data_IF_881831083168
#
_entry.id   IF_881831083168
#
_cell.length_a   1.000
_cell.length_b   1.000
_cell.length_c   1.000
_cell.angle_alpha   90.00
_cell.angle_beta   90.00
_cell.angle_gamma   90.00
#
_symmetry.space_group_name_H-M   'P 1'
#
loop_
_entity.id
_entity.type
_entity.pdbx_description
1 polymer ?
#
# COMPACT_ATOMS: atom_id res chain seq x y z
N UNK A 1 50.61 8.19 17.91
CA UNK A 1 49.35 7.50 17.70
C UNK A 1 48.17 7.96 17.25
N UNK A 2 48.23 9.23 17.89
CA UNK A 2 47.28 10.17 17.82
C UNK A 2 47.31 10.86 16.26
N UNK A 3 48.08 11.34 15.81
CA UNK A 3 48.99 11.95 14.58
C UNK A 3 48.40 10.74 13.72
N UNK A 4 48.74 9.32 13.64
CA UNK A 4 48.81 8.45 13.05
C UNK A 4 47.11 8.12 11.91
N UNK A 5 46.64 8.08 13.64
CA UNK A 5 45.03 8.24 13.60
C UNK A 5 44.27 9.61 12.98
N UNK A 6 44.64 10.56 12.88
CA UNK A 6 44.40 11.74 11.84
C UNK A 6 44.69 11.60 10.82
N UNK A 7 45.80 10.90 10.42
CA UNK A 7 46.21 11.06 8.87
C UNK A 7 45.44 9.77 8.21
N UNK A 8 45.25 8.63 9.32
CA UNK A 8 44.41 7.30 8.13
C UNK A 8 42.75 7.65 7.77
N UNK A 9 42.01 8.94 9.03
CA UNK A 9 40.55 9.19 8.79
C UNK A 9 40.80 10.16 7.70
N UNK A 10 41.99 10.84 7.90
CA UNK A 10 41.81 12.01 6.19
C UNK A 10 41.86 11.42 4.84
N UNK A 11 42.97 10.28 5.29
CA UNK A 11 43.42 9.10 3.96
C UNK A 11 41.97 8.45 3.19
N UNK A 12 40.66 8.37 4.32
CA UNK A 12 39.67 7.33 4.12
C UNK A 12 38.39 8.37 3.61
N UNK A 13 38.54 9.88 3.27
CA UNK A 13 38.16 10.99 3.04
C UNK A 13 37.79 11.22 1.61
N UNK A 14 38.94 10.43 0.92
CA UNK A 14 39.62 10.41 -0.69
C UNK A 14 39.17 9.17 -1.39
N UNK A 15 38.61 8.56 -0.45
CA UNK A 15 38.11 7.36 -1.43
C UNK A 15 36.54 7.71 -1.86
N UNK A 16 35.94 8.35 -1.56
CA UNK A 16 34.77 8.94 -2.06
C UNK A 16 34.71 8.99 -3.67
N UNK A 17 35.05 8.52 -4.47
CA UNK A 17 35.26 8.62 -6.01
C UNK A 17 33.59 8.44 -6.22
N UNK A 18 32.59 9.60 -6.40
CA UNK A 18 31.57 9.26 -7.13
C UNK A 18 31.50 8.52 -8.18
N UNK A 19 31.32 7.38 -8.27
CA UNK A 19 31.08 6.69 -9.61
C UNK A 19 29.68 8.04 -10.06
N UNK A 20 29.88 9.19 -10.53
CA UNK A 20 28.87 9.74 -11.81
C UNK A 20 28.66 8.59 -12.62
N UNK A 21 27.39 8.06 -12.49
CA UNK A 21 26.59 7.11 -13.85
C UNK A 21 26.85 7.93 -14.59
N UNK A 22 27.70 8.19 -15.93
CA UNK A 22 28.03 8.85 -17.27
C UNK A 22 26.82 8.62 -17.86
N UNK A 23 25.79 7.85 -17.42
CA UNK A 23 24.58 7.12 -18.29
C UNK A 23 23.37 8.46 -17.78
N UNK A 24 23.95 9.57 -17.51
CA UNK A 24 23.11 10.76 -17.60
C UNK A 24 22.55 11.48 -18.88
N UNK A 25 21.97 10.51 -19.89
CA UNK A 25 20.56 11.06 -20.11
C UNK A 25 21.65 12.06 -21.37
N UNK A 26 22.45 11.76 -21.91
CA UNK A 26 22.72 12.55 -23.67
C UNK A 26 22.18 12.47 -24.29
N UNK A 27 20.51 12.54 -24.45
CA UNK A 27 19.40 13.15 -25.13
C UNK A 27 19.71 14.77 -24.76
N UNK A 28 19.29 14.40 -23.47
CA UNK A 28 18.62 16.09 -23.11
C UNK A 28 20.15 16.40 -23.43
N UNK A 29 21.20 16.83 -23.20
CA UNK A 29 22.43 17.15 -23.76
C UNK A 29 21.92 18.19 -25.13
N UNK A 30 21.42 16.70 -26.34
CA UNK A 30 21.08 17.42 -27.77
C UNK A 30 19.90 18.76 -27.32
N UNK A 31 19.24 18.05 -26.53
CA UNK A 31 17.75 19.14 -26.31
C UNK A 31 18.28 20.72 -25.35
N UNK A 32 19.50 20.51 -24.77
CA UNK A 32 20.19 21.77 -23.94
C UNK A 32 20.57 22.52 -25.05
N UNK A 33 21.46 21.90 -25.82
CA UNK A 33 22.62 22.63 -27.02
C UNK A 33 21.40 23.21 -28.27
N UNK A 34 20.53 22.20 -28.70
CA UNK A 34 19.72 22.71 -29.29
C UNK A 34 19.14 24.45 -28.75
N UNK A 35 18.53 24.26 -27.64
CA UNK A 35 17.86 25.61 -26.91
C UNK A 35 18.79 26.62 -26.41
N UNK A 36 20.06 26.31 -26.20
CA UNK A 36 21.27 27.32 -26.39
C UNK A 36 21.69 27.80 -27.41
N UNK A 37 21.75 27.28 -28.71
CA UNK A 37 22.09 27.31 -30.01
C UNK A 37 20.83 28.66 -30.70
N UNK A 38 19.76 28.36 -30.33
CA UNK A 38 18.13 28.62 -31.08
C UNK A 38 18.44 30.32 -30.03
N UNK A 39 18.66 30.32 -28.66
CA UNK A 39 18.75 31.83 -28.01
C UNK A 39 20.05 32.28 -28.60
N UNK A 40 21.41 31.36 -28.78
CA UNK A 40 22.62 32.68 -28.89
C UNK A 40 23.36 31.69 -30.65
N UNK A 41 22.60 32.23 -31.81
CA UNK A 41 22.88 31.76 -32.64
C UNK A 41 24.31 31.94 -33.20
N UNK A 42 25.09 32.95 -32.77
CA UNK A 42 26.67 33.22 -33.42
C UNK A 42 27.32 32.98 -32.28
N UNK A 43 27.04 31.92 -30.96
CA UNK A 43 28.02 31.27 -30.30
C UNK A 43 28.89 30.52 -30.54
N UNK A 44 29.78 29.83 -31.51
CA UNK A 44 30.29 28.75 -32.12
C UNK A 44 30.37 27.57 -31.13
N UNK A 45 30.92 27.87 -29.56
CA UNK A 45 31.10 26.65 -28.77
C UNK A 45 29.83 25.95 -28.57
N UNK A 46 28.39 26.81 -28.96
CA UNK A 46 27.09 26.14 -28.91
C UNK A 46 26.90 25.06 -29.97
N UNK A 47 27.47 25.77 -31.29
CA UNK A 47 27.11 25.13 -32.34
C UNK A 47 27.92 24.33 -32.46
N UNK A 48 29.40 23.95 -31.96
CA UNK A 48 29.82 22.83 -32.00
C UNK A 48 29.76 22.11 -31.02
N UNK A 49 29.14 22.29 -29.71
CA UNK A 49 28.63 21.68 -29.11
C UNK A 49 27.38 20.29 -28.91
N UNK A 50 26.54 21.54 -30.16
CA UNK A 50 25.47 20.77 -30.45
C UNK A 50 25.43 19.71 -31.55
N UNK A 51 26.31 20.08 -32.55
CA UNK A 51 27.05 19.43 -33.10
C UNK A 51 27.97 18.03 -33.09
N UNK A 52 28.67 18.12 -32.24
CA UNK A 52 28.90 16.89 -31.19
C UNK A 52 28.40 15.61 -30.26
N UNK A 53 27.29 16.48 -29.74
CA UNK A 53 25.97 16.21 -28.79
C UNK A 53 25.09 15.19 -29.64
N UNK A 54 24.84 15.96 -30.80
CA UNK A 54 23.88 15.09 -31.83
C UNK A 54 24.68 13.83 -32.28
N UNK A 55 25.59 13.76 -33.03
CA UNK A 55 26.41 12.99 -33.30
C UNK A 55 26.90 11.73 -32.83
N UNK A 56 27.63 11.86 -31.25
CA UNK A 56 27.76 11.14 -30.24
C UNK A 56 26.73 10.38 -29.99
N UNK A 57 25.35 10.91 -29.56
CA UNK A 57 23.96 10.26 -28.86
C UNK A 57 23.80 9.69 -30.16
N UNK A 58 23.65 9.97 -31.34
CA UNK A 58 23.19 9.14 -32.89
C UNK A 58 23.83 7.84 -32.75
N UNK A 59 25.17 7.92 -32.95
CA UNK A 59 26.23 6.56 -32.91
C UNK A 59 25.86 5.78 -31.82
N UNK A 60 26.37 6.41 -30.55
CA UNK A 60 25.69 5.12 -29.13
C UNK A 60 24.51 4.73 -29.55
N UNK A 61 23.11 5.11 -29.88
CA UNK A 61 21.99 4.62 -30.20
C UNK A 61 21.54 3.72 -31.33
N UNK A 62 22.69 3.57 -32.29
CA UNK A 62 22.98 3.24 -33.25
C UNK A 62 23.16 1.46 -32.76
N UNK A 63 24.65 1.95 -32.50
CA UNK A 63 25.44 0.56 -31.30
C UNK A 63 24.47 0.11 -30.55
N UNK A 64 23.84 0.81 -29.81
CA UNK A 64 23.16 0.01 -28.77
C UNK A 64 21.98 -0.62 -29.68
N UNK A 65 21.09 -0.05 -30.94
CA UNK A 65 20.62 -1.14 -31.55
C UNK A 65 20.75 -2.34 -31.95
N UNK A 66 22.01 -1.99 -32.59
CA UNK A 66 23.13 -3.60 -33.28
C UNK A 66 23.07 -4.38 -31.76
N UNK A 67 23.74 -4.20 -30.99
CA UNK A 67 24.01 -5.02 -29.82
C UNK A 67 22.54 -5.69 -29.28
N UNK A 68 21.58 -4.63 -29.32
CA UNK A 68 20.00 -5.43 -28.81
C UNK A 68 19.74 -6.64 -30.02
N UNK A 69 19.92 -6.33 -31.21
CA UNK A 69 19.83 -7.56 -31.93
C UNK A 69 20.49 -8.43 -32.48
N UNK A 70 21.81 -8.28 -31.69
CA UNK A 70 23.00 -9.33 -31.60
C UNK A 70 22.45 -10.42 -29.91
N UNK A 71 22.05 -9.66 -29.77
CA UNK A 71 21.86 -10.40 -27.91
C UNK A 71 20.51 -10.74 -27.73
N UNK A 72 19.64 -10.50 -29.02
CA UNK A 72 18.21 -11.16 -28.67
C UNK A 72 17.26 -11.42 -27.28
N UNK A 73 17.85 -10.80 -26.36
CA UNK A 73 17.08 -11.12 -25.32
C UNK A 73 15.56 -11.01 -24.80
N UNK A 74 14.71 -11.32 -24.77
CA UNK A 74 13.30 -11.43 -24.32
C UNK A 74 12.75 -10.14 -24.61
N UNK A 75 11.85 -10.09 -25.41
CA UNK A 75 11.69 -7.83 -25.88
C UNK A 75 12.36 -7.01 -26.41
N UNK A 76 13.69 -7.61 -26.69
CA UNK A 76 14.30 -6.46 -27.17
C UNK A 76 13.71 -5.68 -28.28
N UNK A 77 12.86 -6.01 -28.79
CA UNK A 77 12.42 -5.04 -30.07
C UNK A 77 11.61 -3.75 -29.29
N UNK A 78 11.07 -3.61 -28.42
CA UNK A 78 10.30 -2.92 -27.32
C UNK A 78 11.77 -1.72 -27.12
N UNK A 79 12.79 -2.12 -26.80
CA UNK A 79 14.35 -1.53 -26.80
C UNK A 79 14.72 -0.58 -27.81
N UNK A 80 14.55 -1.68 -28.85
CA UNK A 80 15.16 -1.22 -29.58
C UNK A 80 13.95 -0.10 -30.84
N UNK A 81 12.74 -0.17 -30.61
CA UNK A 81 11.73 1.06 -30.82
C UNK A 81 11.67 2.23 -30.70
N UNK A 82 12.03 1.75 -28.51
CA UNK A 82 12.59 3.02 -28.33
C UNK A 82 13.91 4.22 -28.72
N UNK A 83 14.46 2.91 -28.69
CA UNK A 83 16.02 3.82 -29.51
C UNK A 83 15.53 4.99 -30.73
N UNK A 84 14.61 3.78 -32.01
CA UNK A 84 14.51 4.60 -32.66
C UNK A 84 13.89 5.88 -32.57
N UNK A 85 13.05 5.89 -31.48
CA UNK A 85 12.10 7.16 -31.12
C UNK A 85 12.89 7.99 -30.63
N UNK A 86 13.99 7.86 -29.92
CA UNK A 86 14.63 8.81 -29.07
C UNK A 86 15.53 9.56 -30.40
N UNK A 87 16.01 8.81 -31.34
CA UNK A 87 16.25 9.21 -32.65
C UNK A 87 15.76 10.24 -33.37
N UNK A 88 14.34 9.35 -33.86
CA UNK A 88 13.66 10.54 -34.61
C UNK A 88 13.06 12.08 -33.33
N UNK A 89 12.80 11.35 -32.03
CA UNK A 89 12.97 13.03 -31.13
C UNK A 89 13.85 14.09 -31.55
N UNK A 90 15.03 13.69 -31.34
CA UNK A 90 16.37 14.68 -31.43
C UNK A 90 16.47 15.30 -32.69
N UNK A 91 16.01 14.57 -33.92
CA UNK A 91 15.77 14.81 -35.54
C UNK A 91 14.99 15.79 -35.92
N UNK A 92 13.65 15.49 -35.03
CA UNK A 92 12.22 16.56 -34.69
C UNK A 92 12.93 17.59 -34.07
N UNK A 93 13.78 17.82 -32.79
CA UNK A 93 14.15 19.07 -32.07
C UNK A 93 14.80 20.05 -32.61
N UNK A 94 15.71 19.21 -33.33
CA UNK A 94 16.91 19.77 -34.76
C UNK A 94 16.15 20.87 -35.64
N UNK A 95 14.94 19.88 -36.23
CA UNK A 95 13.87 20.12 -37.42
C UNK A 95 13.43 21.34 -37.01
N UNK A 96 13.08 21.56 -35.78
CA UNK A 96 11.90 22.71 -35.04
C UNK A 96 12.73 23.84 -35.17
N UNK A 97 14.40 23.75 -34.93
CA UNK A 97 14.98 25.01 -34.84
C UNK A 97 15.77 25.24 -35.75
N UNK A 98 15.45 26.36 -36.80
CA UNK A 98 15.68 26.71 -38.17
C UNK A 98 17.20 27.35 -38.12
N UNK A 99 18.20 27.50 -36.61
CA UNK A 99 18.95 27.99 -36.63
C UNK A 99 19.72 26.75 -36.22
N UNK A 100 19.44 25.55 -36.02
CA UNK A 100 19.96 24.32 -35.38
C UNK A 100 20.35 23.28 -36.89
N UNK A 101 18.95 23.92 -37.69
CA UNK A 101 19.14 23.43 -39.11
C UNK A 101 20.55 23.64 -40.04
N UNK A 102 21.12 24.70 -39.75
CA UNK A 102 22.29 25.01 -40.20
C UNK A 102 23.41 24.59 -40.11
N UNK A 103 23.28 24.29 -38.82
CA UNK A 103 24.34 23.53 -37.96
C UNK A 103 24.62 21.84 -37.85
N UNK A 104 23.18 21.14 -37.72
CA UNK A 104 22.97 20.05 -37.81
C UNK A 104 22.13 19.74 -38.86
N UNK A 105 22.33 18.27 -39.64
CA UNK A 105 21.55 17.48 -40.36
C UNK A 105 20.72 16.48 -39.83
N UNK A 106 19.66 16.79 -39.50
CA UNK A 106 18.29 15.74 -39.11
C UNK A 106 17.96 14.56 -39.79
N UNK A 107 18.81 13.03 -39.16
CA UNK A 107 18.24 11.77 -39.85
C UNK A 107 17.34 11.28 -39.18
N UNK A 108 16.03 10.69 -39.82
CA UNK A 108 15.06 10.34 -39.39
C UNK A 108 15.27 8.92 -39.68
N UNK A 109 14.50 8.06 -38.83
CA UNK A 109 14.42 6.58 -38.97
C UNK A 109 13.05 6.00 -38.42
N UNK A 110 12.10 6.67 -39.20
CA UNK A 110 10.21 6.31 -39.04
C UNK A 110 10.10 4.67 -39.34
N UNK A 111 10.60 4.58 -40.40
CA UNK A 111 10.03 3.37 -41.18
C UNK A 111 10.80 2.43 -40.29
N UNK A 112 12.03 2.43 -39.57
CA UNK A 112 12.70 1.18 -38.93
C UNK A 112 11.87 1.69 -37.61
N UNK A 113 11.89 2.24 -36.73
CA UNK A 113 10.91 2.50 -35.69
C UNK A 113 9.14 1.93 -36.00
N UNK A 114 8.76 1.64 -37.05
CA UNK A 114 7.06 1.36 -37.33
C UNK A 114 7.82 -0.03 -37.44
N UNK A 115 8.60 -0.55 -38.16
CA UNK A 115 9.49 -1.65 -37.99
C UNK A 115 9.10 -2.49 -36.98
N UNK A 116 10.65 -1.86 -36.03
CA UNK A 116 10.62 -1.94 -34.40
C UNK A 116 9.43 -2.10 -33.47
N UNK A 117 8.08 -1.12 -33.79
CA UNK A 117 6.97 -1.16 -33.36
C UNK A 117 6.64 -2.16 -33.94
N UNK A 118 6.01 -2.73 -35.18
CA UNK A 118 5.52 -4.13 -35.44
C UNK A 118 6.22 -5.50 -35.26
N UNK A 119 7.41 -5.61 -34.86
CA UNK A 119 8.21 -6.59 -34.60
C UNK A 119 7.74 -6.46 -32.84
N UNK A 120 7.73 -5.42 -31.95
CA UNK A 120 7.73 -5.64 -30.56
C UNK A 120 6.26 -5.95 -30.08
N UNK A 121 4.80 -5.65 -30.89
CA UNK A 121 3.86 -6.14 -30.81
C UNK A 121 3.75 -7.58 -31.18
N UNK A 122 4.19 -8.15 -32.55
CA UNK A 122 4.08 -9.34 -32.64
C UNK A 122 4.81 -10.80 -31.78
N UNK A 123 6.22 -9.97 -31.43
CA UNK A 123 6.94 -10.56 -29.92
C UNK A 123 5.91 -10.76 -28.50
N UNK A 124 5.17 -9.70 -28.60
CA UNK A 124 4.35 -10.00 -27.28
C UNK A 124 2.99 -10.83 -27.44
N UNK A 125 2.40 -10.73 -28.78
CA UNK A 125 1.23 -11.55 -29.36
C UNK A 125 2.02 -13.24 -29.40
N UNK A 126 3.04 -13.90 -29.56
CA UNK A 126 3.67 -14.78 -29.94
C UNK A 126 3.97 -15.37 -28.54
N UNK A 127 4.40 -14.69 -27.33
CA UNK A 127 4.85 -15.25 -26.23
C UNK A 127 3.42 -14.84 -25.71
N UNK A 128 2.21 -14.63 -25.91
CA UNK A 128 0.96 -14.67 -25.19
C UNK A 128 0.35 -16.21 -25.61
N UNK A 129 0.54 -16.45 -26.54
CA UNK A 129 -0.43 -17.65 -27.74
C UNK A 129 0.77 -18.75 -27.44
N UNK A 130 1.62 -18.67 -26.76
CA UNK A 130 2.74 -19.56 -26.48
C UNK A 130 2.05 -20.33 -24.96
N UNK A 131 1.99 -18.86 -23.74
CA UNK A 131 1.81 -19.10 -22.54
C UNK A 131 0.34 -19.44 -22.58
N UNK A 132 -0.86 -18.93 -23.12
CA UNK A 132 -2.14 -19.71 -23.33
C UNK A 132 -2.46 -20.94 -23.70
N UNK A 133 -1.75 -21.21 -24.89
CA UNK A 133 -1.54 -23.06 -25.31
C UNK A 133 -0.98 -23.84 -23.80
N UNK A 134 -0.50 -24.14 -23.21
CA UNK A 134 -0.40 -24.38 -21.55
C UNK A 134 -1.38 -24.39 -21.08
N UNK A 135 -2.32 -23.66 -21.03
CA UNK A 135 -3.49 -24.11 -20.95
C UNK A 135 -4.22 -24.54 -19.02
N UNK A 136 -3.38 -23.82 -18.45
CA UNK A 136 -3.21 -23.64 -16.91
C UNK A 136 -3.44 -22.24 -16.56
N UNK A 137 -4.26 -21.85 -15.69
CA UNK A 137 -4.80 -20.47 -15.05
C UNK A 137 -3.46 -19.23 -15.10
N UNK A 138 -2.07 -19.46 -14.43
CA UNK A 138 -1.33 -19.18 -14.23
C UNK A 138 -0.59 -18.48 -15.77
N UNK A 139 -0.69 -19.67 -16.63
CA UNK A 139 -0.02 -18.86 -18.18
C UNK A 139 -1.00 -18.40 -18.46
N UNK A 140 -2.37 -18.54 -18.42
CA UNK A 140 -3.46 -17.53 -19.27
C UNK A 140 -3.26 -16.48 -18.71
N UNK A 141 -3.05 -16.07 -17.14
CA UNK A 141 -2.65 -14.50 -16.53
C UNK A 141 -1.45 -14.21 -17.24
N UNK A 142 -0.66 -15.00 -17.65
CA UNK A 142 0.75 -14.33 -18.22
C UNK A 142 0.63 -13.64 -19.40
N UNK A 143 -0.44 -14.42 -19.88
CA UNK A 143 -0.47 -13.87 -21.54
C UNK A 143 -1.28 -12.80 -21.82
N UNK A 144 -2.37 -13.08 -20.63
CA UNK A 144 -3.12 -11.69 -20.68
C UNK A 144 -1.86 -10.47 -20.81
N UNK A 145 -0.90 -10.62 -19.75
CA UNK A 145 -0.23 -8.85 -19.78
C UNK A 145 0.44 -8.99 -20.77
N UNK A 146 1.17 -9.79 -21.53
CA UNK A 146 1.52 -9.84 -22.71
C UNK A 146 0.81 -9.42 -23.85
N UNK A 147 -0.80 -9.54 -23.81
CA UNK A 147 -1.51 -9.47 -25.28
C UNK A 147 -1.85 -8.04 -24.56
N UNK A 148 -1.71 -7.45 -23.28
CA UNK A 148 -1.87 -6.23 -23.03
C UNK A 148 -1.18 -4.80 -23.09
N UNK A 149 -0.05 -5.48 -23.12
CA UNK A 149 1.47 -5.00 -23.76
C UNK A 149 1.03 -4.65 -25.26
N UNK A 150 1.08 -5.71 -25.82
CA UNK A 150 1.10 -5.87 -27.29
C UNK A 150 -0.54 -4.14 -27.64
N UNK A 151 -1.52 -4.82 -27.28
CA UNK A 151 -2.30 -3.94 -27.63
C UNK A 151 -2.09 -2.15 -27.21
N UNK A 152 -1.43 -2.65 -25.80
CA UNK A 152 -0.46 -0.86 -25.80
C UNK A 152 0.35 -0.19 -26.95
N UNK A 153 1.10 -0.97 -27.34
CA UNK A 153 2.16 -1.16 -28.73
C UNK A 153 1.36 -0.94 -29.91
N UNK A 154 0.28 -1.31 -30.20
CA UNK A 154 -0.36 -1.37 -30.89
C UNK A 154 -2.11 -1.16 -31.09
N UNK A 155 -2.50 0.07 -30.68
CA UNK A 155 -4.62 0.32 -30.27
C UNK A 155 -4.78 -0.44 -31.12
N UNK A 156 -4.39 0.05 -32.24
CA UNK A 156 -5.42 0.08 -33.89
C UNK A 156 -5.43 -1.87 -34.03
N UNK A 157 -4.78 -2.55 -33.18
CA UNK A 157 -5.18 -3.93 -33.75
C UNK A 157 -6.18 -4.78 -32.95
N UNK A 158 -7.33 -5.36 -33.87
CA UNK A 158 -8.43 -5.33 -33.11
C UNK A 158 -8.22 -7.26 -32.79
N UNK A 159 -7.22 -7.83 -33.04
CA UNK A 159 -7.18 -8.93 -33.25
C UNK A 159 -6.72 -9.46 -31.75
N UNK A 160 -6.21 -8.08 -31.28
CA UNK A 160 -5.39 -8.61 -29.77
C UNK A 160 -6.50 -8.94 -28.45
N UNK A 161 -7.74 -8.60 -29.13
CA UNK A 161 -9.12 -7.81 -28.52
C UNK A 161 -9.81 -8.93 -27.87
N UNK A 162 -10.22 -10.07 -28.48
CA UNK A 162 -10.16 -11.66 -28.06
C UNK A 162 -9.75 -12.55 -27.54
N UNK A 163 -8.22 -12.40 -27.34
CA UNK A 163 -6.80 -13.25 -27.03
C UNK A 163 -7.15 -12.48 -25.42
N UNK A 164 -6.96 -11.19 -25.21
CA UNK A 164 -7.49 -10.90 -24.04
C UNK A 164 -8.18 -11.70 -23.08
N UNK A 165 -9.74 -11.18 -23.89
CA UNK A 165 -10.57 -11.62 -23.16
C UNK A 165 -10.37 -13.32 -22.66
N UNK A 166 -9.65 -14.25 -23.78
CA UNK A 166 -9.80 -15.67 -23.55
C UNK A 166 -9.14 -15.88 -22.53
N UNK A 167 -7.67 -15.26 -22.74
CA UNK A 167 -6.54 -15.15 -21.46
C UNK A 167 -7.46 -15.21 -19.94
N UNK A 168 -7.98 -14.20 -19.54
CA UNK A 168 -9.51 -13.75 -18.13
C UNK A 168 -9.99 -14.95 -18.30
N UNK A 169 -10.49 -15.30 -19.39
CA UNK A 169 -11.69 -16.24 -19.08
C UNK A 169 -11.00 -17.84 -18.77
N UNK A 170 -9.76 -17.89 -19.25
CA UNK A 170 -8.76 -19.28 -18.75
C UNK A 170 -8.19 -18.82 -17.54
N UNK A 171 -7.64 -17.77 -17.37
CA UNK A 171 -6.93 -17.59 -16.14
C UNK A 171 -7.76 -16.96 -14.65
N UNK A 172 -9.02 -16.60 -15.01
CA UNK A 172 -9.90 -16.24 -13.90
C UNK A 172 -10.13 -17.60 -12.68
N UNK A 173 -9.48 -17.76 -11.68
CA UNK A 173 -9.65 -17.95 -10.69
C UNK A 173 -11.36 -17.79 -9.70
N UNK A 174 -11.65 -18.57 -9.21
CA UNK A 174 -12.95 -18.70 -8.83
C UNK A 174 -12.89 -18.90 -7.06
N UNK A 175 -13.43 -17.85 -6.25
CA UNK A 175 -13.34 -18.05 -4.84
C UNK A 175 -14.41 -18.38 -4.18
N UNK A 176 -14.80 -19.21 -3.33
CA UNK A 176 -15.97 -19.16 -2.30
C UNK A 176 -15.64 -19.24 -1.13
N UNK A 177 -16.24 -17.94 -0.92
CA UNK A 177 -16.46 -17.61 0.41
C UNK A 177 -17.26 -18.26 1.19
N UNK A 178 -16.86 -18.65 2.76
CA UNK A 178 -17.88 -19.93 3.62
C UNK A 178 -18.08 -19.74 5.00
N UNK A 179 -18.68 -19.17 5.53
CA UNK A 179 -18.93 -18.48 6.87
C UNK A 179 -19.13 -19.80 7.93
N UNK A 180 -18.30 -20.50 8.93
CA UNK A 180 -19.07 -21.31 9.94
C UNK A 180 -19.52 -20.53 10.72
N UNK A 181 -20.75 -21.03 11.03
CA UNK A 181 -21.91 -20.33 11.69
C UNK A 181 -22.24 -21.49 12.90
N UNK A 182 -21.01 -21.77 13.38
CA UNK A 182 -21.15 -22.28 14.89
C UNK A 182 -21.63 -21.52 15.81
N UNK A 183 -20.95 -20.15 15.44
CA UNK A 183 -21.39 -19.31 16.91
C UNK A 183 -22.42 -18.49 15.40
N UNK A 184 -23.02 -17.37 16.57
CA UNK A 184 -23.91 -16.51 16.11
C UNK A 184 -23.91 -16.05 14.37
N UNK A 185 -25.06 -16.75 13.92
CA UNK A 185 -25.12 -16.70 12.68
C UNK A 185 -25.12 -15.19 11.79
N UNK A 186 -25.52 -14.37 12.66
CA UNK A 186 -25.65 -13.05 12.52
C UNK A 186 -24.25 -12.29 12.15
N UNK A 187 -23.08 -12.53 12.90
CA UNK A 187 -21.91 -12.11 13.44
C UNK A 187 -21.11 -12.53 12.08
N UNK A 188 -20.95 -13.90 11.44
CA UNK A 188 -20.32 -14.59 10.69
C UNK A 188 -20.84 -13.95 9.07
N UNK A 189 -21.83 -13.67 8.78
CA UNK A 189 -22.75 -13.12 7.53
C UNK A 189 -21.82 -11.54 7.85
N UNK A 190 -22.24 -11.06 8.50
CA UNK A 190 -21.28 -9.71 8.27
C UNK A 190 -19.53 -10.02 8.13
N UNK A 191 -19.24 -10.41 8.55
CA UNK A 191 -17.69 -10.94 7.37
C UNK A 191 -18.02 -10.88 6.15
N UNK A 192 -18.76 -12.27 5.63
CA UNK A 192 -19.33 -12.56 4.48
C UNK A 192 -19.77 -11.68 3.44
N UNK A 193 -20.70 -10.83 4.20
CA UNK A 193 -21.10 -9.55 3.48
C UNK A 193 -19.71 -8.59 2.54
N UNK A 194 -18.95 -8.58 4.01
CA UNK A 194 -18.13 -6.84 3.78
C UNK A 194 -16.53 -7.71 2.86
N UNK A 195 -16.89 -9.20 3.10
CA UNK A 195 -15.85 -9.47 2.30
C UNK A 195 -15.96 -9.94 0.32
N UNK A 196 -17.27 -10.29 0.60
CA UNK A 196 -18.14 -10.10 -0.73
C UNK A 196 -18.35 -9.10 -1.28
N UNK A 197 -18.11 -7.69 -0.96
CA UNK A 197 -18.38 -6.34 -1.39
C UNK A 197 -16.80 -5.51 -1.46
N UNK A 198 -16.01 -6.11 -0.31
CA UNK A 198 -14.53 -5.55 -0.87
C UNK A 198 -13.28 -6.20 -1.39
N UNK A 199 -13.66 -7.38 -1.81
CA UNK A 199 -12.61 -8.34 -2.33
C UNK A 199 -12.71 -8.33 -3.51
N UNK A 200 -13.92 -7.70 -4.75
CA UNK A 200 -13.54 -7.89 -6.41
C UNK A 200 -13.27 -6.66 -6.66
N UNK A 201 -13.64 -5.99 -5.73
CA UNK A 201 -13.06 -4.23 -5.86
C UNK A 201 -11.15 -4.40 -5.93
N UNK A 202 -10.72 -4.98 -5.46
CA UNK A 202 -9.20 -5.03 -4.60
C UNK A 202 -8.45 -4.99 -6.20
N UNK A 203 -7.49 -4.37 -5.98
CA UNK A 203 -6.48 -4.17 -7.27
C UNK A 203 -5.75 -5.48 -7.70
N UNK A 204 -5.22 -6.15 -6.65
CA UNK A 204 -4.64 -7.95 -6.43
C UNK A 204 -5.62 -8.80 -6.88
N UNK A 205 -7.03 -8.44 -7.02
CA UNK A 205 -8.37 -9.18 -7.55
C UNK A 205 -8.19 -9.31 -8.85
N UNK A 206 -8.26 -8.17 -9.35
CA UNK A 206 -8.30 -7.79 -10.94
C UNK A 206 -7.34 -8.38 -11.78
N UNK A 207 -7.35 -8.59 -13.22
CA UNK A 207 -8.79 -9.05 -13.50
C UNK A 207 -9.55 -10.34 -13.04
N UNK A 208 -8.30 -11.16 -12.44
CA UNK A 208 -8.40 -12.67 -12.35
C UNK A 208 -9.06 -13.56 -11.32
N UNK A 209 -9.93 -12.67 -10.53
CA UNK A 209 -10.38 -13.38 -8.95
C UNK A 209 -12.08 -13.18 -8.70
N UNK A 210 -12.93 -13.98 -9.19
CA UNK A 210 -14.16 -14.19 -8.57
C UNK A 210 -14.29 -14.75 -7.53
N UNK A 211 -15.23 -13.56 -6.53
CA UNK A 211 -15.65 -13.90 -5.27
C UNK A 211 -17.29 -14.66 -5.49
N UNK A 212 -17.55 -15.45 -4.48
CA UNK A 212 -18.71 -16.37 -4.30
C UNK A 212 -19.38 -16.54 -3.23
N UNK A 213 -20.83 -16.06 -2.70
CA UNK A 213 -21.52 -17.32 -1.74
C UNK A 213 -21.61 -18.55 -2.55
N UNK A 214 -21.45 -19.57 -1.23
CA UNK A 214 -21.93 -20.61 -1.35
C UNK A 214 -23.25 -20.56 -2.23
N UNK A 215 -23.90 -19.89 -2.21
CA UNK A 215 -25.71 -19.83 -3.00
C UNK A 215 -25.30 -19.59 -4.53
N UNK A 216 -24.84 -18.57 -4.83
CA UNK A 216 -24.38 -17.89 -6.06
C UNK A 216 -23.96 -19.40 -6.57
N UNK A 217 -22.39 -19.87 -5.94
CA UNK A 217 -21.71 -20.55 -6.53
C UNK A 217 -22.61 -22.21 -6.93
N UNK A 218 -23.42 -22.55 -6.15
CA UNK A 218 -24.72 -23.83 -6.30
C UNK A 218 -25.99 -23.11 -7.34
N UNK A 219 -25.77 -21.97 -7.17
CA UNK A 219 -27.08 -21.42 -8.43
C UNK A 219 -26.63 -21.20 -9.65
N UNK A 220 -25.65 -21.15 -10.13
CA UNK A 220 -24.27 -20.45 -10.98
C UNK A 220 -24.00 -22.04 -11.61
N UNK A 221 -23.85 -22.82 -10.83
CA UNK A 221 -23.05 -24.44 -10.99
C UNK A 221 -21.46 -23.96 -11.13
N UNK A 222 -21.44 -23.28 -10.28
CA UNK A 222 -19.93 -22.60 -10.24
C UNK A 222 -18.66 -23.43 -9.56
N UNK A 223 -17.91 -24.18 -10.10
CA UNK A 223 -16.90 -25.26 -9.53
C UNK A 223 -15.69 -24.08 -9.37
N UNK A 224 -15.33 -23.85 -8.06
CA UNK A 224 -14.47 -23.01 -7.34
C UNK A 224 -13.02 -23.89 -7.60
N UNK A 225 -11.86 -22.86 -7.55
CA UNK A 225 -10.42 -23.13 -7.56
C UNK A 225 -10.27 -23.39 -6.17
N UNK A 226 -10.38 -22.79 -4.99
CA UNK A 226 -10.67 -22.23 -3.86
C UNK A 226 -11.64 -21.95 -2.68
N UNK A 227 -11.60 -22.94 -1.71
CA UNK A 227 -12.60 -22.54 -0.88
C UNK A 227 -12.05 -21.36 0.29
N UNK A 228 -12.28 -20.67 1.16
CA UNK A 228 -11.94 -19.46 2.19
C UNK A 228 -12.89 -19.92 2.79
N UNK A 229 -13.10 -20.54 4.13
CA UNK A 229 -13.74 -20.49 5.27
C UNK A 229 -13.64 -20.09 6.04
N UNK A 230 -14.03 -19.44 6.82
CA UNK A 230 -14.04 -18.68 7.83
C UNK A 230 -15.09 -18.81 9.26
N UNK A 231 -14.75 -18.39 10.55
CA UNK A 231 -15.52 -18.09 11.57
C UNK A 231 -14.75 -17.67 12.80
N UNK A 232 -15.44 -17.51 13.84
CA UNK A 232 -14.93 -17.24 15.10
C UNK A 232 -14.77 -18.39 15.69
N UNK A 233 -13.49 -18.34 16.63
CA UNK A 233 -13.43 -19.25 17.66
C UNK A 233 -13.87 -18.58 19.06
N UNK A 234 -13.96 -17.12 19.09
CA UNK A 234 -14.90 -16.80 20.39
C UNK A 234 -15.36 -15.38 20.13
N UNK A 235 -16.45 -14.58 20.40
CA UNK A 235 -16.52 -13.29 20.38
C UNK A 235 -17.45 -12.88 21.90
N UNK A 236 -16.42 -12.02 22.39
CA UNK A 236 -17.11 -11.77 24.21
C UNK A 236 -17.67 -9.70 23.79
N UNK A 237 -18.44 -9.58 23.82
CA UNK A 237 -18.90 -8.32 24.20
C UNK A 237 -19.11 -8.05 25.87
N UNK A 238 -18.43 -7.37 26.67
CA UNK A 238 -18.53 -7.69 27.88
C UNK A 238 -19.63 -6.55 28.77
N UNK A 239 -20.34 -6.84 29.84
CA UNK A 239 -20.73 -5.28 30.38
C UNK A 239 -19.94 -4.11 31.12
N UNK A 240 -21.09 -2.94 30.90
CA UNK A 240 -20.04 -1.96 32.21
C UNK A 240 -19.70 -2.56 33.30
N UNK A 241 -18.69 -2.06 33.92
CA UNK A 241 -18.01 -1.99 34.78
C UNK A 241 -17.80 -0.60 35.04
N UNK A 242 -18.35 -0.53 36.36
CA UNK A 242 -18.14 0.99 37.12
C UNK A 242 -17.57 0.74 38.66
N UNK A 243 -16.36 0.92 38.63
CA UNK A 243 -15.33 0.58 40.03
C UNK A 243 -15.30 2.59 40.70
N UNK A 244 -15.46 2.68 42.14
CA UNK A 244 -15.38 3.56 42.41
C UNK A 244 -14.64 3.65 43.80
N UNK A 245 -13.85 4.42 44.07
CA UNK A 245 -12.63 4.42 45.33
C UNK A 245 -13.08 5.21 46.02
N UNK A 246 -13.22 5.59 47.01
CA UNK A 246 -13.51 6.64 48.20
C UNK A 246 -12.21 6.82 49.21
N UNK A 247 -11.85 8.29 49.32
CA UNK A 247 -10.57 8.85 50.46
C UNK A 247 -11.46 9.78 51.36
N UNK A 248 -11.74 9.58 51.96
CA UNK A 248 -12.64 10.64 53.10
C UNK A 248 -10.99 11.26 54.17
N UNK A 249 -11.05 12.67 54.32
CA UNK A 249 -10.36 13.36 54.92
C UNK A 249 -10.63 13.89 56.10
N UNK A 250 -10.15 14.45 57.62
CA UNK A 250 -10.81 15.25 58.04
C UNK A 250 -9.58 15.66 59.10
N UNK A 251 -10.74 16.67 59.53
CA UNK A 251 -8.82 18.09 60.22
C UNK A 251 -9.44 18.61 61.06
N UNK A 252 -9.10 19.23 62.11
CA UNK A 252 -9.42 20.40 62.97
C UNK A 252 -8.90 21.17 62.72
N UNK A 253 -9.63 22.50 62.08
CA UNK A 253 -8.94 23.90 61.93
C UNK A 253 -9.69 25.11 62.61
N UNK A 254 -8.37 26.09 63.49
CA UNK A 254 -9.10 26.93 63.76
C UNK A 254 -9.44 28.05 63.24
N UNK A 255 -11.43 27.98 63.74
CA UNK A 255 -11.51 28.93 63.16
C UNK A 255 -12.05 30.55 64.00
N UNK A 256 -11.67 30.29 65.43
CA UNK A 256 -11.66 31.64 65.75
C UNK A 256 -10.48 31.65 67.52
N UNK A 257 -10.68 32.46 67.94
CA UNK A 257 -10.53 32.33 69.76
C UNK A 257 -11.71 32.83 70.57
N UNK A 258 -11.55 32.15 71.45
CA UNK A 258 -12.50 32.76 72.23
C UNK A 258 -11.62 33.48 73.71
N UNK A 259 -11.45 34.66 73.95
CA UNK A 259 -11.47 35.05 75.21
C UNK A 259 -12.62 34.54 76.29
N UNK A 260 -11.52 34.28 77.30
CA UNK A 260 -12.45 33.59 78.42
C UNK A 260 -11.91 34.35 79.58
N UNK A 261 -11.38 35.79 79.69
CA UNK A 261 -11.51 36.63 80.47
C UNK A 261 -9.91 37.90 80.17
N UNK A 262 -9.68 38.73 80.70
CA UNK A 262 -8.74 40.22 80.40
C UNK A 262 -7.42 39.02 79.89
N UNK A 263 -6.77 38.15 80.06
CA UNK A 263 -5.50 37.71 79.69
C UNK A 263 -5.74 36.41 79.12
N UNK A 264 -6.48 35.56 79.08
CA UNK A 264 -6.57 34.13 78.56
C UNK A 264 -7.57 33.80 77.33
N UNK A 265 -6.59 32.97 75.89
CA UNK A 265 -7.17 33.17 74.80
C UNK A 265 -7.14 31.64 74.53
N UNK A 266 -8.21 31.26 74.51
CA UNK A 266 -8.62 29.76 73.44
C UNK A 266 -8.37 29.96 72.24
N UNK A 267 -8.00 28.83 71.94
CA UNK A 267 -8.74 28.47 70.18
C UNK A 267 -9.93 27.84 70.08
N UNK A 268 -11.08 28.07 68.93
CA UNK A 268 -11.82 27.57 68.82
C UNK A 268 -11.28 26.59 67.50
N UNK A 269 -11.75 25.40 67.38
CA UNK A 269 -11.37 24.11 66.73
C UNK A 269 -13.17 23.97 65.92
N UNK A 270 -12.77 23.75 64.63
CA UNK A 270 -13.61 23.40 63.75
C UNK A 270 -13.15 22.50 62.86
N UNK A 271 -14.04 21.10 63.20
CA UNK A 271 -14.05 19.97 62.49
C UNK A 271 -14.61 19.92 61.37
N UNK A 272 -13.73 20.43 59.85
CA UNK A 272 -13.62 20.31 58.48
C UNK A 272 -13.73 18.90 57.94
N UNK A 273 -14.38 18.55 57.11
CA UNK A 273 -14.18 17.57 56.32
C UNK A 273 -14.03 17.35 54.74
N UNK A 274 -13.52 16.48 54.27
CA UNK A 274 -13.54 16.03 52.39
C UNK A 274 -13.62 15.21 51.89
N UNK A 275 -13.52 14.71 50.89
CA UNK A 275 -13.90 13.22 49.83
C UNK A 275 -13.40 13.61 48.82
N UNK A 276 -12.42 12.39 48.32
CA UNK A 276 -12.21 12.08 46.86
C UNK A 276 -12.79 11.11 46.40
N UNK A 277 -13.60 10.95 45.42
CA UNK A 277 -13.69 9.50 45.26
C UNK A 277 -13.40 9.54 43.42
N UNK A 278 -12.41 8.56 43.57
CA UNK A 278 -11.67 8.15 41.84
C UNK A 278 -12.75 7.38 41.31
N UNK A 279 -13.29 7.04 39.75
CA UNK A 279 -14.58 6.32 39.36
C UNK A 279 -13.20 5.79 37.91
N UNK A 280 -13.83 4.73 37.85
CA UNK A 280 -13.11 4.06 36.25
C UNK A 280 -14.68 3.78 36.01
N UNK A 281 -14.75 3.57 34.54
CA UNK A 281 -16.20 2.99 33.76
C UNK A 281 -15.50 2.01 32.45
N UNK A 282 -15.66 1.48 32.50
CA UNK A 282 -15.03 -0.01 30.80
C UNK A 282 -16.29 -0.56 30.60
N UNK A 283 -15.67 -0.81 29.34
CA UNK A 283 -16.01 -1.83 28.59
C UNK A 283 -15.50 -2.93 27.61
N UNK A 284 -15.02 -3.89 27.67
CA UNK A 284 -14.30 -4.68 27.03
C UNK A 284 -15.08 -5.64 26.15
N UNK A 285 -14.65 -5.51 24.39
CA UNK A 285 -15.07 -6.70 23.74
C UNK A 285 -13.63 -7.06 23.08
N UNK A 286 -14.21 -8.29 23.30
CA UNK A 286 -12.83 -9.50 22.61
C UNK A 286 -13.02 -10.39 21.27
N UNK A 287 -12.15 -10.75 20.44
CA UNK A 287 -12.56 -11.97 19.58
C UNK A 287 -11.43 -12.29 18.98
N UNK A 288 -11.81 -13.63 18.84
CA UNK A 288 -10.86 -14.12 17.71
C UNK A 288 -11.45 -15.14 16.34
N UNK A 289 -11.36 -14.68 15.43
CA UNK A 289 -11.59 -15.33 13.85
C UNK A 289 -10.66 -15.97 13.55
N UNK A 290 -10.98 -17.19 12.97
CA UNK A 290 -10.53 -17.97 12.35
C UNK A 290 -10.27 -18.12 10.85
N UNK A 291 -9.53 -18.67 9.58
CA UNK A 291 -9.77 -18.48 8.61
C UNK A 291 -8.93 -19.36 7.95
N UNK A 292 -9.18 -20.80 6.36
CA UNK A 292 -8.46 -21.51 6.52
C UNK A 292 -9.10 -21.32 4.86
N UNK A 293 -7.80 -22.00 3.58
CA UNK A 293 -7.89 -21.99 2.46
C UNK A 293 -7.89 -23.18 2.02
N UNK A 294 -8.80 -23.63 0.91
CA UNK A 294 -8.78 -25.44 0.78
C UNK A 294 -8.64 -25.12 -0.45
N UNK A 295 -7.67 -25.71 -1.14
CA UNK A 295 -7.77 -26.07 -2.44
C UNK A 295 -8.85 -27.01 -2.94
N UNK A 296 -9.74 -26.75 -3.77
CA UNK A 296 -10.98 -27.23 -4.45
C UNK A 296 -10.95 -28.68 -4.76
N UNK A 297 -9.96 -28.94 -6.07
CA UNK A 297 -9.04 -30.09 -6.70
C UNK A 297 -8.41 -31.11 -5.89
N UNK A 298 -7.79 -30.81 -4.29
CA UNK A 298 -7.00 -31.80 -3.64
C UNK A 298 -8.11 -31.98 -2.96
N UNK A 299 -8.66 -31.28 -2.06
CA UNK A 299 -9.57 -31.29 -1.23
C UNK A 299 -8.13 -30.64 0.29
N UNK A 300 -7.77 -30.20 -0.32
CA UNK A 300 -6.64 -29.98 1.06
C UNK A 300 -6.56 -28.51 1.66
N UNK A 301 -6.21 -28.31 2.79
CA UNK A 301 -6.01 -26.69 3.91
C UNK A 301 -4.57 -26.76 3.22
N UNK A 302 -4.66 -26.02 2.09
CA UNK A 302 -3.20 -24.97 1.72
C UNK A 302 -3.12 -23.65 2.94
N UNK A 303 -3.94 -23.24 3.53
CA UNK A 303 -3.61 -22.19 4.57
C UNK A 303 -4.37 -21.98 5.44
N UNK A 304 -3.90 -21.34 6.62
CA UNK A 304 -4.55 -21.84 8.09
C UNK A 304 -4.01 -20.68 8.49
N UNK A 305 -4.76 -19.74 9.29
CA UNK A 305 -4.55 -18.58 10.24
C UNK A 305 -5.82 -18.43 11.08
N UNK A 306 -5.57 -17.40 12.14
CA UNK A 306 -6.39 -16.98 13.74
C UNK A 306 -5.96 -15.80 13.59
N UNK A 307 -6.89 -14.76 13.92
CA UNK A 307 -6.50 -13.67 14.13
C UNK A 307 -7.33 -12.92 15.59
N UNK A 308 -6.87 -12.37 16.55
CA UNK A 308 -7.39 -11.90 17.82
C UNK A 308 -7.57 -10.38 17.57
N UNK A 309 -8.59 -9.91 18.30
CA UNK A 309 -8.34 -8.37 18.20
C UNK A 309 -9.60 -8.07 19.52
N UNK A 310 -9.42 -6.75 20.19
CA UNK A 310 -9.82 -6.44 21.53
C UNK A 310 -10.00 -5.03 21.56
N UNK A 311 -11.18 -4.50 22.10
CA UNK A 311 -11.58 -3.00 22.07
C UNK A 311 -11.76 -2.54 24.02
N UNK A 312 -11.11 -1.46 24.07
CA UNK A 312 -10.91 -1.64 25.20
C UNK A 312 -11.75 0.01 25.61
N UNK A 313 -12.91 0.28 25.67
CA UNK A 313 -13.15 1.75 26.05
C UNK A 313 -13.43 1.98 27.79
N UNK A 314 -12.66 2.88 27.90
CA UNK A 314 -12.01 3.43 29.44
C UNK A 314 -12.67 4.94 29.73
N UNK A 315 -13.34 5.54 31.00
CA UNK A 315 -13.72 6.53 30.69
C UNK A 315 -13.45 6.58 32.67
N UNK A 316 -12.13 7.55 32.89
CA UNK A 316 -11.90 7.82 34.19
C UNK A 316 -12.09 8.87 35.02
N UNK A 317 -12.59 9.39 36.17
CA UNK A 317 -12.96 10.95 36.42
C UNK A 317 -12.64 11.36 38.03
N UNK A 318 -12.65 11.87 38.49
CA UNK A 318 -12.18 12.29 39.67
C UNK A 318 -13.15 13.31 40.08
N UNK A 319 -14.30 12.56 41.44
CA UNK A 319 -14.84 13.91 42.19
C UNK A 319 -14.34 14.57 43.24
N UNK A 320 -13.49 15.69 44.07
CA UNK A 320 -13.64 16.55 44.80
C UNK A 320 -14.84 17.05 45.46
N UNK A 321 -14.90 16.88 46.53
CA UNK A 321 -16.08 17.40 47.72
C UNK A 321 -15.93 18.03 49.00
N UNK A 322 -16.63 19.15 49.66
CA UNK A 322 -15.98 19.40 50.83
C UNK A 322 -15.06 20.06 51.28
N UNK A 323 -14.88 20.59 52.81
CA UNK A 323 -14.00 21.71 52.34
C UNK A 323 -12.80 21.65 51.38
N UNK A 324 -11.97 22.83 51.32
CA UNK A 324 -10.54 22.33 50.80
C UNK A 324 -9.65 22.37 51.62
N UNK A 325 -9.38 22.85 52.85
CA UNK A 325 -9.01 22.86 54.16
C UNK A 325 -8.48 21.47 54.63
N UNK A 326 -9.71 20.47 54.35
CA UNK A 326 -9.07 18.88 54.87
C UNK A 326 -8.49 17.89 53.90
N UNK A 327 -8.55 18.73 52.61
CA UNK A 327 -7.85 17.69 51.52
C UNK A 327 -6.45 17.77 51.23
N UNK A 328 -6.16 16.78 50.62
CA UNK A 328 -4.39 17.27 49.90
C UNK A 328 -4.32 17.72 49.75
N UNK A 329 -3.46 18.82 49.62
CA UNK A 329 -2.83 20.31 48.46
C UNK A 329 -2.88 19.34 46.53
N UNK A 330 -3.34 20.02 46.59
CA UNK A 330 -3.61 20.49 44.62
C UNK A 330 -4.92 19.28 44.29
N UNK A 331 -5.66 18.29 45.43
CA UNK A 331 -7.21 17.77 45.20
C UNK A 331 -7.94 19.11 44.29
N UNK A 332 -8.24 18.23 43.10
CA UNK A 332 -8.92 19.17 42.03
C UNK A 332 -10.26 17.94 41.44
N UNK A 333 -11.17 18.34 40.75
CA UNK A 333 -11.79 17.07 40.06
C UNK A 333 -11.30 17.57 38.73
N UNK A 334 -11.49 15.87 38.24
CA UNK A 334 -10.68 15.90 36.39
C UNK A 334 -11.86 14.76 35.92
N UNK A 335 -11.51 15.27 34.55
CA UNK A 335 -12.71 14.21 34.06
C UNK A 335 -14.62 14.61 34.30
N UNK A 336 -14.80 13.42 33.22
CA UNK A 336 -16.18 13.58 33.81
C UNK A 336 -16.98 12.55 33.25
N UNK A 337 -17.83 11.54 34.13
CA UNK A 337 -18.67 10.40 33.48
C UNK A 337 -18.98 10.55 32.19
N UNK A 338 -18.38 9.82 31.35
CA UNK A 338 -18.89 9.25 30.12
C UNK A 338 -19.98 8.25 29.84
N UNK A 339 -20.97 8.36 28.88
CA UNK A 339 -21.20 7.30 28.71
C UNK A 339 -20.43 6.20 27.86
N UNK A 340 -21.10 5.15 28.01
CA UNK A 340 -20.24 3.62 27.78
C UNK A 340 -20.49 3.68 26.22
N UNK A 341 -20.14 3.20 25.07
CA UNK A 341 -20.37 2.68 23.98
C UNK A 341 -21.76 1.93 24.20
N UNK A 342 -22.31 2.08 23.25
CA UNK A 342 -23.60 0.79 22.90
C UNK A 342 -23.00 -0.96 22.78
N UNK A 343 -23.40 -1.81 23.34
CA UNK A 343 -22.99 -3.25 22.86
C UNK A 343 -22.67 -3.47 21.47
N UNK A 344 -23.66 -2.93 20.81
CA UNK A 344 -23.78 -2.67 19.51
C UNK A 344 -22.27 -2.28 18.76
N UNK A 345 -22.22 -0.69 19.60
CA UNK A 345 -21.37 -0.38 18.73
C UNK A 345 -19.70 -0.71 18.55
N UNK A 346 -19.71 -1.57 20.27
CA UNK A 346 -18.66 -2.18 20.52
C UNK A 346 -18.21 -3.39 20.07
N UNK A 347 -19.69 -3.98 19.48
CA UNK A 347 -19.50 -5.03 18.22
C UNK A 347 -19.26 -4.54 17.41
N UNK A 348 -19.80 -4.02 16.55
CA UNK A 348 -19.45 -3.42 15.19
C UNK A 348 -17.62 -3.12 14.87
N UNK A 349 -17.30 -2.09 15.92
CA UNK A 349 -15.60 -2.06 16.01
C UNK A 349 -15.25 -3.14 16.01
N UNK A 350 -15.44 -3.93 16.70
CA UNK A 350 -14.41 -5.69 16.79
C UNK A 350 -14.42 -6.13 15.89
N UNK A 351 -15.92 -6.79 15.36
CA UNK A 351 -15.55 -7.21 14.01
C UNK A 351 -15.40 -6.72 12.52
N UNK A 352 -15.72 -4.93 12.83
CA UNK A 352 -15.46 -4.41 11.85
C UNK A 352 -12.91 -4.50 11.47
N UNK A 353 -12.82 -5.06 12.63
CA UNK A 353 -11.08 -5.25 12.52
C UNK A 353 -10.59 -6.67 12.38
N UNK A 354 -11.71 -7.39 12.86
CA UNK A 354 -11.66 -9.04 12.51
C UNK A 354 -11.50 -9.01 10.83
N UNK A 355 -12.43 -8.53 10.93
CA UNK A 355 -13.11 -8.91 9.43
C UNK A 355 -11.68 -8.17 8.36
N UNK A 356 -11.25 -6.52 8.75
CA UNK A 356 -10.06 -6.55 7.86
C UNK A 356 -8.53 -7.43 7.79
N UNK A 357 -8.39 -7.83 8.96
CA UNK A 357 -7.57 -9.09 9.48
C UNK A 357 -7.51 -10.26 8.49
N UNK A 358 -8.98 -10.59 8.29
CA UNK A 358 -8.86 -11.76 7.45
C UNK A 358 -9.10 -11.32 5.65
N UNK A 359 -9.80 -10.35 5.28
CA UNK A 359 -9.69 -9.38 4.02
C UNK A 359 -7.97 -9.55 3.67
N UNK A 360 -7.07 -8.74 4.36
CA UNK A 360 -5.84 -7.99 4.49
C UNK A 360 -5.10 -9.62 4.05
N UNK A 361 -5.62 -10.90 4.71
CA UNK A 361 -4.87 -12.52 4.42
C UNK A 361 -5.34 -13.28 3.05
N UNK A 362 -6.48 -12.85 3.03
CA UNK A 362 -7.32 -13.24 1.61
C UNK A 362 -6.18 -12.93 -0.06
N UNK A 363 -6.07 -11.08 0.72
CA UNK A 363 -5.25 -10.39 -0.32
C UNK A 363 -3.86 -10.82 -0.55
N UNK A 364 -3.43 -11.14 0.45
CA UNK A 364 -2.07 -11.54 0.64
C UNK A 364 -2.08 -12.82 -0.01
N UNK A 365 -2.97 -13.64 0.22
CA UNK A 365 -2.74 -14.87 -0.62
C UNK A 365 -2.93 -14.75 -2.13
N UNK A 366 -3.62 -14.05 -2.55
CA UNK A 366 -4.03 -13.49 -4.20
C UNK A 366 -2.65 -12.94 -4.40
N UNK A 367 -2.04 -12.05 -3.52
CA UNK A 367 -0.56 -11.48 -4.20
C UNK A 367 0.28 -12.48 -4.31
N UNK A 368 0.41 -13.32 -3.62
CA UNK A 368 1.20 -14.66 -3.35
C UNK A 368 1.10 -15.67 -4.98
N UNK A 369 -0.10 -15.65 -4.85
CA UNK A 369 -0.92 -16.82 -6.37
C UNK A 369 -0.26 -16.02 -7.57
N UNK A 370 -0.34 -14.16 -7.40
CA UNK A 370 -0.28 -13.65 -8.77
C UNK A 370 1.20 -13.81 -9.10
N UNK A 371 2.07 -14.06 -7.88
CA UNK A 371 3.92 -13.85 -8.12
C UNK A 371 4.18 -14.93 -8.32
N UNK A 372 3.56 -16.05 -8.48
CA UNK A 372 3.69 -17.28 -8.46
C UNK A 372 3.09 -17.54 -10.10
N UNK A 373 2.33 -16.87 -10.60
CA UNK A 373 2.00 -16.75 -12.34
C UNK A 373 2.42 -16.00 -13.24
N UNK A 374 3.84 -15.11 -12.59
CA UNK A 374 4.09 -13.94 -13.33
C UNK A 374 5.60 -14.37 -13.64
N UNK A 375 5.82 -15.20 -12.12
CA UNK A 375 7.41 -15.80 -12.99
C UNK A 375 7.20 -16.95 -13.39
#
# INVERSE_FOLDING_TARGET
MKKLFTLLVLLSLLVACSSRNWHSNTHKEVYNYARKVERKPSNDKFNERLQLAYKEQKDKLLIEIENLKQIKQAFYWEKVHDNYRILNEMASRIRDCVVCLNKVTPVYYETEQLEALENATDNRVEAGLLALGLNTKPNAQKAYYSFMKAKKLSPKRTDIDSLINESVEVGTVRIVLEGDYKYDKSYVQEIERDLLRSLPVAREAKPFYQFFSPEEATENHIKPDYIISFGYEYLNVGFENRNCSEESFSKDIKVGEKKIDSVKVEPIYEKVSGKIVKCVKSVKAEGRVWFKVIDYKQDEVILRDSFYDDDNWVNEWVTVSGDARALPAGAVSSGTESFAPSRWTQFDNITDELCSSVSWKIRQFIRRQNSLALN
#
